data_IF_671492422378
#
_entry.id   IF_671492422378
#
_cell.length_a   1.000
_cell.length_b   1.000
_cell.length_c   1.000
_cell.angle_alpha   90.00
_cell.angle_beta   90.00
_cell.angle_gamma   90.00
#
_symmetry.space_group_name_H-M   'P 1'
#
loop_
_entity.id
_entity.type
_entity.pdbx_description
1 polymer ?
#
# COMPACT_ATOMS: atom_id res chain seq x y z
N UNK A 1 42.36 60.13 -18.76
CA UNK A 1 42.75 58.87 -18.42
C UNK A 1 41.42 58.09 -18.54
N UNK A 2 40.46 57.75 -19.82
CA UNK A 2 39.47 56.81 -19.55
C UNK A 2 39.32 55.66 -20.05
N UNK A 3 38.40 54.84 -19.37
CA UNK A 3 38.23 53.31 -19.51
C UNK A 3 36.75 53.40 -19.99
N UNK A 4 36.79 52.79 -20.75
CA UNK A 4 35.14 52.78 -21.44
C UNK A 4 34.76 51.03 -21.41
N UNK A 5 33.48 51.17 -20.96
CA UNK A 5 33.63 50.00 -20.55
C UNK A 5 32.39 49.50 -21.67
N UNK A 6 32.49 48.21 -22.43
CA UNK A 6 32.10 48.36 -23.91
C UNK A 6 30.46 47.39 -24.26
N UNK A 7 29.91 47.83 -23.05
CA UNK A 7 27.84 47.87 -22.99
C UNK A 7 27.53 48.64 -22.93
N UNK A 8 26.83 49.53 -24.14
CA UNK A 8 26.27 50.85 -23.63
C UNK A 8 24.60 50.86 -22.90
N UNK A 9 24.81 50.50 -21.66
CA UNK A 9 23.65 50.27 -21.15
C UNK A 9 23.87 51.12 -20.11
N UNK A 10 22.99 52.25 -19.60
CA UNK A 10 23.34 53.35 -18.83
C UNK A 10 22.91 52.40 -17.20
N UNK A 11 23.54 51.71 -15.95
CA UNK A 11 23.13 51.82 -14.87
C UNK A 11 22.45 52.80 -14.39
N UNK A 12 21.29 52.84 -14.19
CA UNK A 12 20.11 53.60 -13.45
C UNK A 12 20.09 52.71 -11.86
N UNK A 13 20.95 53.78 -11.24
CA UNK A 13 20.51 53.09 -9.47
C UNK A 13 19.49 53.43 -8.92
N UNK A 14 18.35 53.63 -9.46
CA UNK A 14 16.85 53.85 -9.24
C UNK A 14 16.22 52.94 -9.59
N UNK A 15 16.64 52.06 -10.13
CA UNK A 15 15.56 50.39 -10.84
C UNK A 15 15.74 49.05 -9.50
N UNK A 16 14.45 48.94 -9.08
CA UNK A 16 14.19 47.83 -7.99
C UNK A 16 14.57 46.46 -8.66
N UNK A 17 15.20 45.59 -7.97
CA UNK A 17 15.77 44.48 -8.28
C UNK A 17 14.59 43.40 -8.91
N UNK A 18 14.48 42.71 -10.31
CA UNK A 18 13.17 42.25 -10.68
C UNK A 18 13.41 40.69 -10.23
N UNK A 19 12.57 40.07 -10.52
CA UNK A 19 11.63 38.77 -9.94
C UNK A 19 13.02 37.70 -10.19
N UNK A 20 14.20 37.77 -10.01
CA UNK A 20 15.23 36.25 -10.79
C UNK A 20 16.25 36.22 -9.40
N UNK A 21 16.29 36.21 -8.39
CA UNK A 21 17.57 35.92 -7.44
C UNK A 21 16.47 35.38 -6.07
N UNK A 22 16.07 35.10 -6.31
CA UNK A 22 15.36 34.22 -4.72
C UNK A 22 15.64 32.65 -5.29
N UNK A 23 17.00 32.58 -5.06
CA UNK A 23 17.43 31.47 -4.47
C UNK A 23 16.21 30.80 -3.57
N UNK A 24 15.39 29.78 -3.84
CA UNK A 24 14.25 29.56 -3.06
C UNK A 24 14.91 28.69 -2.26
N UNK A 25 15.02 29.64 -0.67
CA UNK A 25 15.14 28.51 0.26
C UNK A 25 14.73 27.46 0.75
N UNK A 26 13.62 27.65 0.45
CA UNK A 26 12.25 26.83 0.71
C UNK A 26 13.14 25.48 -0.17
N UNK A 27 12.99 25.39 -0.78
CA UNK A 27 13.06 24.60 -1.74
C UNK A 27 14.70 23.49 -1.71
N UNK A 28 15.41 24.68 -1.50
CA UNK A 28 16.90 24.04 -0.88
C UNK A 28 17.01 23.64 0.30
N UNK A 29 15.78 23.85 1.41
CA UNK A 29 15.92 23.46 2.64
C UNK A 29 14.75 21.96 2.58
N UNK A 30 14.05 22.25 1.54
CA UNK A 30 13.55 21.11 1.68
C UNK A 30 14.09 19.62 1.17
N UNK A 31 15.36 20.57 0.06
CA UNK A 31 16.31 19.21 -0.63
C UNK A 31 17.24 18.79 0.19
N UNK A 32 17.85 19.85 0.92
CA UNK A 32 19.16 19.45 2.27
C UNK A 32 18.45 18.56 3.60
N UNK A 33 17.16 18.75 3.68
CA UNK A 33 16.50 17.74 4.53
C UNK A 33 16.17 16.93 3.64
N UNK A 34 15.74 16.30 2.84
CA UNK A 34 15.87 15.31 1.92
C UNK A 34 16.98 14.39 1.91
N UNK A 35 18.13 15.21 1.54
CA UNK A 35 19.77 15.18 1.16
C UNK A 35 20.01 13.90 3.38
N UNK A 36 19.90 14.82 4.31
CA UNK A 36 19.79 14.49 5.36
C UNK A 36 19.42 13.35 5.83
N UNK A 37 18.01 13.65 5.38
CA UNK A 37 17.06 12.07 5.75
C UNK A 37 17.40 11.10 4.67
N UNK A 38 17.70 11.00 3.43
CA UNK A 38 18.38 10.09 2.39
C UNK A 38 19.77 9.37 3.22
N UNK A 39 20.52 10.71 3.77
CA UNK A 39 22.05 9.61 3.93
C UNK A 39 22.09 8.88 5.37
N UNK A 40 20.74 9.10 6.16
CA UNK A 40 20.36 8.36 7.17
C UNK A 40 19.68 7.11 7.14
N UNK A 41 18.69 6.93 6.13
CA UNK A 41 17.92 6.43 5.18
C UNK A 41 18.63 5.60 4.81
N UNK A 42 20.01 5.00 4.73
CA UNK A 42 20.80 4.27 3.77
C UNK A 42 21.19 2.96 4.71
N UNK A 43 21.04 3.38 5.92
CA UNK A 43 22.02 2.10 6.81
C UNK A 43 20.26 1.11 6.41
N UNK A 44 20.13 -0.23 6.44
CA UNK A 44 19.48 -1.68 6.15
C UNK A 44 18.60 -1.33 7.47
N UNK A 45 19.23 -1.03 8.99
CA UNK A 45 18.41 -0.66 10.86
C UNK A 45 18.03 0.26 10.67
N UNK A 46 18.32 1.36 9.82
CA UNK A 46 16.60 2.39 10.16
C UNK A 46 15.87 2.16 8.96
N UNK A 47 16.47 1.54 7.62
CA UNK A 47 14.93 1.33 7.15
C UNK A 47 13.79 0.35 7.89
N UNK A 48 14.34 -0.72 8.44
CA UNK A 48 13.66 -1.72 9.08
C UNK A 48 13.16 -1.11 10.42
N UNK A 49 13.81 -0.03 11.27
CA UNK A 49 13.42 0.87 12.14
C UNK A 49 11.92 2.01 11.59
N UNK A 50 12.39 2.37 10.66
CA UNK A 50 11.02 2.90 10.25
C UNK A 50 9.85 1.79 9.47
N UNK A 51 10.17 0.41 8.99
CA UNK A 51 9.15 -0.37 8.64
C UNK A 51 8.16 -0.32 9.87
N UNK A 52 9.20 -1.15 11.05
CA UNK A 52 8.94 -1.12 12.69
C UNK A 52 8.12 -0.02 13.51
N UNK A 53 8.55 1.20 12.83
CA UNK A 53 7.41 2.51 13.76
C UNK A 53 6.53 2.50 12.85
N UNK A 54 6.33 2.44 11.39
CA UNK A 54 4.92 2.66 10.40
C UNK A 54 4.20 1.30 10.73
N UNK A 55 4.37 0.07 10.95
CA UNK A 55 3.93 -1.16 11.59
C UNK A 55 3.08 -0.76 12.83
N UNK A 56 3.87 -0.72 13.90
CA UNK A 56 3.38 0.05 15.63
C UNK A 56 2.74 1.28 14.80
N UNK A 57 2.63 2.14 13.86
CA UNK A 57 1.14 2.81 13.68
C UNK A 57 0.48 2.49 13.68
N UNK A 58 0.29 1.71 12.50
CA UNK A 58 -1.05 0.64 12.21
C UNK A 58 -1.49 -0.01 13.37
N UNK A 59 -0.39 -0.60 13.68
CA UNK A 59 -1.07 -1.55 15.33
C UNK A 59 -2.20 -0.87 15.67
N UNK A 60 -1.82 0.81 16.25
CA UNK A 60 -1.40 1.78 17.10
C UNK A 60 -3.10 2.31 16.71
N UNK A 61 -3.27 2.43 15.34
CA UNK A 61 -4.70 2.77 14.82
C UNK A 61 -6.05 2.03 14.71
N UNK A 62 -5.67 0.57 14.59
CA UNK A 62 -6.52 -0.53 14.79
C UNK A 62 -7.49 -0.40 15.70
N UNK A 63 -7.46 -0.22 16.64
CA UNK A 63 -8.50 -0.41 17.82
C UNK A 63 -9.27 1.05 17.37
N UNK A 64 -8.95 2.20 17.02
CA UNK A 64 -9.70 3.14 16.52
C UNK A 64 -10.69 2.74 15.16
N UNK A 65 -9.79 2.02 14.51
CA UNK A 65 -10.48 1.76 12.97
C UNK A 65 -11.48 0.60 13.34
N UNK A 66 -11.17 -0.04 14.46
CA UNK A 66 -12.10 -1.35 14.82
C UNK A 66 -13.39 -0.63 15.27
N UNK A 67 -13.37 0.36 16.16
CA UNK A 67 -14.46 1.35 16.77
C UNK A 67 -15.31 2.25 15.82
N UNK A 68 -14.61 2.79 14.67
CA UNK A 68 -15.15 2.90 13.64
C UNK A 68 -15.92 2.40 12.67
N UNK A 69 -15.17 1.08 12.22
CA UNK A 69 -16.16 0.17 11.46
C UNK A 69 -17.32 -0.42 12.31
N UNK A 70 -17.10 -0.55 13.48
CA UNK A 70 -18.63 -0.92 14.67
C UNK A 70 -19.29 0.66 14.06
N UNK A 71 -19.09 1.10 14.15
CA UNK A 71 -20.68 2.55 13.97
C UNK A 71 -21.73 2.58 12.77
N UNK A 72 -20.57 1.62 11.61
CA UNK A 72 -21.29 1.25 10.29
C UNK A 72 -22.40 0.09 10.49
N UNK A 73 -22.28 -0.43 11.24
CA UNK A 73 -23.13 -1.99 11.43
C UNK A 73 -21.95 -2.84 10.78
N UNK A 74 -20.95 -3.33 10.47
CA UNK A 74 -20.27 -4.56 10.11
C UNK A 74 -19.24 -4.40 11.25
N UNK A 75 -19.49 -4.92 12.29
CA UNK A 75 -18.47 -5.30 13.72
C UNK A 75 -17.83 -6.51 12.95
N UNK A 76 -18.78 -7.33 12.64
CA UNK A 76 -17.71 -8.81 12.31
C UNK A 76 -17.03 -8.71 10.70
N UNK A 77 -16.98 -7.74 10.16
CA UNK A 77 -16.68 -8.09 8.98
C UNK A 77 -15.29 -6.81 8.99
N UNK A 78 -14.41 -7.59 7.85
CA UNK A 78 -12.80 -7.03 8.07
C UNK A 78 -12.73 -6.39 6.86
N UNK A 79 -11.84 -5.35 6.37
CA UNK A 79 -11.35 -4.57 5.05
C UNK A 79 -10.15 -5.50 4.49
N UNK A 80 -10.56 -6.81 4.61
CA UNK A 80 -9.46 -8.03 4.09
C UNK A 80 -9.75 -8.95 3.50
N UNK A 81 -9.27 -9.97 2.21
CA UNK A 81 -9.59 -10.85 1.51
C UNK A 81 -9.52 -12.22 2.89
N UNK A 82 -10.88 -12.62 3.50
CA UNK A 82 -10.44 -13.98 4.36
C UNK A 82 -10.68 -15.03 3.49
N UNK A 83 -11.12 -16.09 4.15
CA UNK A 83 -11.38 -17.50 3.56
C UNK A 83 -11.25 -17.81 2.07
N UNK A 84 -12.31 -18.73 1.50
CA UNK A 84 -12.05 -19.11 0.71
C UNK A 84 -12.54 -18.03 -0.21
N UNK A 85 -13.44 -17.68 -0.16
CA UNK A 85 -13.87 -16.44 -0.95
C UNK A 85 -12.85 -15.44 -1.25
N UNK A 86 -12.24 -14.77 -0.36
CA UNK A 86 -10.71 -14.29 -0.76
C UNK A 86 -10.03 -14.85 -1.18
N UNK A 87 -9.48 -16.01 -1.19
CA UNK A 87 -8.97 -16.78 -2.08
C UNK A 87 -8.92 -16.59 -3.63
N UNK A 88 -10.63 -16.64 -3.62
CA UNK A 88 -11.05 -16.48 -5.26
C UNK A 88 -11.14 -14.94 -5.77
N UNK A 89 -11.22 -14.03 -4.80
CA UNK A 89 -11.01 -12.89 -5.19
C UNK A 89 -9.40 -12.57 -5.35
N UNK A 90 -9.20 -12.65 -4.72
CA UNK A 90 -7.23 -13.23 -4.98
C UNK A 90 -6.61 -14.06 -6.30
N UNK A 91 -7.16 -14.74 -6.22
CA UNK A 91 -7.16 -15.46 -7.90
C UNK A 91 -7.28 -14.88 -9.01
N UNK A 92 -8.35 -14.53 -8.78
CA UNK A 92 -9.12 -13.02 -9.68
C UNK A 92 -8.08 -11.90 -10.37
N UNK A 93 -7.63 -11.83 -9.29
CA UNK A 93 -6.80 -10.63 -9.65
C UNK A 93 -5.67 -10.44 -9.96
N UNK A 94 -4.87 -11.78 -9.20
CA UNK A 94 -3.52 -12.17 -9.38
C UNK A 94 -2.43 -11.37 -9.38
N UNK A 95 -2.89 -10.41 -8.24
CA UNK A 95 -1.90 -9.14 -7.94
C UNK A 95 -0.32 -9.73 -7.69
N UNK A 96 -0.46 -10.81 -7.51
CA UNK A 96 1.06 -11.57 -7.36
C UNK A 96 1.91 -11.79 -8.51
N UNK A 97 1.51 -11.30 -9.69
CA UNK A 97 2.17 -10.97 -11.19
C UNK A 97 2.81 -9.77 -10.91
N UNK A 98 2.17 -8.78 -10.55
CA UNK A 98 2.29 -7.42 -10.45
C UNK A 98 3.23 -7.26 -9.21
N UNK A 99 3.37 -7.83 -8.56
CA UNK A 99 4.02 -7.55 -7.34
C UNK A 99 5.51 -8.90 -7.36
N UNK A 100 5.45 -9.58 -8.55
CA UNK A 100 6.36 -10.21 -9.26
C UNK A 100 7.33 -9.21 -10.25
N UNK A 101 6.54 -8.52 -10.75
CA UNK A 101 7.06 -7.07 -12.28
C UNK A 101 7.95 -6.30 -11.42
N UNK A 102 6.99 -5.57 -10.30
CA UNK A 102 7.53 -4.57 -9.56
C UNK A 102 9.03 -5.16 -9.17
N UNK A 103 9.06 -6.32 -7.99
CA UNK A 103 9.86 -7.01 -7.50
C UNK A 103 11.58 -6.96 -8.42
N UNK A 104 11.35 -7.34 -9.73
CA UNK A 104 12.35 -7.87 -11.17
C UNK A 104 12.49 -5.94 -11.29
N UNK A 105 11.84 -5.17 -11.39
CA UNK A 105 12.27 -4.02 -11.46
C UNK A 105 13.04 -2.99 -10.64
N UNK A 106 12.23 -3.32 -9.56
CA UNK A 106 13.33 -2.27 -8.16
C UNK A 106 14.81 -3.60 -8.01
N UNK A 107 14.99 -5.09 -8.16
CA UNK A 107 16.14 -5.59 -8.33
C UNK A 107 17.12 -4.75 -9.24
N UNK A 108 16.75 -4.70 -11.10
CA UNK A 108 17.12 -4.08 -11.75
C UNK A 108 17.68 -2.53 -11.34
N UNK A 109 16.82 -1.78 -10.67
CA UNK A 109 17.24 -0.30 -10.27
C UNK A 109 18.33 -0.82 -9.01
N UNK A 110 18.48 -1.49 -8.21
CA UNK A 110 19.44 -2.15 -6.90
C UNK A 110 20.70 -2.38 -7.83
N UNK A 111 20.64 -3.07 -8.49
CA UNK A 111 22.18 -3.11 -9.75
C UNK A 111 22.79 -2.45 -9.91
N UNK A 112 22.09 -1.66 -10.95
CA UNK A 112 22.23 -0.81 -11.58
C UNK A 112 22.78 0.48 -11.02
N UNK A 113 22.49 0.42 -9.46
CA UNK A 113 23.35 1.71 -8.36
C UNK A 113 24.43 0.80 -7.83
N UNK A 114 23.94 -0.31 -7.96
CA UNK A 114 25.70 -0.86 -7.30
C UNK A 114 26.87 -0.47 -8.56
N UNK A 115 26.34 -0.68 -9.72
CA UNK A 115 26.95 -0.82 -10.83
C UNK A 115 27.82 0.03 -10.86
N UNK A 116 26.73 1.83 -11.03
CA UNK A 116 27.08 2.78 -10.79
C UNK A 116 27.81 3.31 -9.60
N UNK A 117 27.97 3.12 -8.84
CA UNK A 117 28.42 3.73 -7.24
C UNK A 117 29.86 2.73 -7.67
N UNK A 118 30.30 1.77 -8.09
CA UNK A 118 31.23 1.02 -7.85
C UNK A 118 32.38 1.60 -9.36
N UNK A 119 31.65 1.77 -10.04
CA UNK A 119 31.98 2.77 -11.38
C UNK A 119 32.87 4.10 -10.47
N UNK A 120 32.01 5.08 -10.07
CA UNK A 120 32.36 6.30 -9.63
C UNK A 120 33.66 5.80 -8.53
N UNK A 121 33.40 4.96 -8.10
CA UNK A 121 34.81 4.61 -6.64
C UNK A 121 36.13 4.29 -7.24
N UNK A 122 36.12 3.39 -8.38
CA UNK A 122 36.90 3.16 -9.35
C UNK A 122 37.53 4.51 -10.03
N UNK A 123 36.57 5.57 -10.57
CA UNK A 123 36.89 6.22 -10.75
C UNK A 123 37.83 7.60 -10.09
N UNK A 124 37.26 7.78 -8.96
CA UNK A 124 37.81 8.19 -7.62
C UNK A 124 39.03 7.79 -7.14
N UNK A 125 39.32 6.51 -7.05
CA UNK A 125 40.60 5.70 -7.17
C UNK A 125 41.58 5.91 -8.07
N UNK A 126 41.36 6.32 -9.07
CA UNK A 126 42.05 6.64 -10.12
C UNK A 126 42.97 8.14 -10.39
N UNK A 127 41.63 8.67 -9.88
CA UNK A 127 42.20 10.26 -9.92
C UNK A 127 42.68 10.60 -8.59
N UNK A 128 42.64 9.94 -7.59
CA UNK A 128 43.63 10.24 -6.51
C UNK A 128 44.97 9.45 -6.57
N UNK A 129 45.28 8.41 -7.07
CA UNK A 129 46.30 8.12 -7.62
C UNK A 129 46.85 8.31 -8.47
N UNK A 130 46.35 9.23 -9.69
CA UNK A 130 47.01 10.15 -10.50
C UNK A 130 47.66 11.38 -10.02
N UNK A 131 47.20 12.02 -8.92
CA UNK A 131 47.49 13.09 -8.31
C UNK A 131 48.68 12.92 -7.31
N UNK A 132 48.70 11.89 -6.68
CA UNK A 132 50.04 11.05 -6.07
C UNK A 132 51.03 10.85 -6.99
N UNK A 133 50.90 10.25 -7.67
CA UNK A 133 52.04 10.22 -8.79
C UNK A 133 52.37 11.43 -9.13
N UNK A 134 51.56 12.37 -10.03
CA UNK A 134 51.55 13.83 -10.41
C UNK A 134 52.85 14.55 -9.29
N UNK A 135 52.43 14.28 -8.12
CA UNK A 135 53.00 14.96 -6.88
C UNK A 135 54.51 14.39 -6.98
N UNK A 136 54.42 13.22 -6.73
CA UNK A 136 55.86 12.75 -6.70
C UNK A 136 56.79 12.57 -7.85
N UNK A 137 56.16 12.89 -9.01
CA UNK A 137 56.69 13.13 -10.31
C UNK A 137 57.30 14.24 -10.45
N UNK A 138 56.67 15.69 -10.30
CA UNK A 138 57.16 17.04 -9.84
C UNK A 138 58.28 16.91 -8.97
N UNK A 139 58.37 16.31 -7.42
CA UNK A 139 59.52 16.56 -6.39
C UNK A 139 60.64 15.45 -6.50
N UNK A 140 60.50 14.82 -7.77
CA UNK A 140 61.38 13.94 -8.59
C UNK A 140 62.23 14.76 -9.43
N UNK A 141 61.70 15.33 -10.08
CA UNK A 141 61.89 15.96 -11.24
C UNK A 141 62.61 17.47 -11.14
N UNK A 142 61.81 17.74 -9.95
CA UNK A 142 62.44 19.09 -8.74
C UNK A 142 64.08 18.72 -8.19
N UNK A 143 64.26 17.20 -8.13
CA UNK A 143 65.47 16.82 -7.52
C UNK A 143 65.21 17.23 -5.89
N UNK A 144 63.97 16.91 -5.22
CA UNK A 144 63.37 17.01 -3.98
C UNK A 144 63.37 15.59 -3.65
N UNK A 145 63.19 15.65 -2.18
CA UNK A 145 62.52 14.09 -1.38
C UNK A 145 60.96 13.68 -2.29
N UNK A 146 60.87 12.92 -2.65
CA UNK A 146 59.58 12.32 -3.27
C UNK A 146 58.69 11.95 -2.00
N UNK A 147 57.78 12.22 -2.04
CA UNK A 147 56.52 12.12 -0.74
C UNK A 147 55.94 10.92 -1.00
N UNK A 148 55.66 10.36 0.22
CA UNK A 148 54.95 8.95 0.48
C UNK A 148 54.00 8.72 -0.43
N UNK A 149 53.79 7.75 -0.72
CA UNK A 149 52.76 7.40 -1.76
C UNK A 149 51.58 6.47 -1.46
N UNK A 150 51.74 5.07 -0.82
CA UNK A 150 51.00 4.62 -0.04
C UNK A 150 50.46 4.60 1.12
N UNK A 151 51.29 5.35 2.44
CA UNK A 151 50.59 5.70 3.18
C UNK A 151 48.84 6.76 3.15
N UNK A 152 49.09 7.42 2.21
CA UNK A 152 47.82 8.36 2.03
C UNK A 152 46.87 8.04 1.22
N UNK A 153 47.47 6.82 0.34
CA UNK A 153 46.26 6.42 -0.54
C UNK A 153 45.87 5.12 0.30
N UNK A 154 46.39 4.11 1.09
CA UNK A 154 45.73 3.25 1.89
C UNK A 154 44.87 4.39 3.41
N UNK A 155 45.13 5.67 3.75
CA UNK A 155 44.27 6.26 4.38
C UNK A 155 43.09 6.78 3.99
N UNK A 156 43.32 7.02 2.03
CA UNK A 156 42.61 8.27 1.90
C UNK A 156 41.01 6.58 1.72
N UNK A 157 41.32 5.80 1.02
CA UNK A 157 40.44 4.54 0.72
C UNK A 157 39.69 3.87 1.76
N UNK A 158 40.36 4.41 3.25
CA UNK A 158 39.64 3.72 4.18
C UNK A 158 38.60 4.73 4.75
N UNK A 159 38.71 5.63 4.45
CA UNK A 159 37.69 6.92 4.39
C UNK A 159 36.63 7.46 3.83
N UNK A 160 36.71 7.40 2.68
CA UNK A 160 36.04 8.11 1.59
C UNK A 160 35.40 7.10 0.87
N UNK A 161 34.24 7.51 1.12
CA UNK A 161 32.99 7.03 0.61
C UNK A 161 32.45 7.80 -0.53
N UNK A 162 32.50 7.54 -2.17
CA UNK A 162 32.00 8.42 -2.89
C UNK A 162 30.45 8.88 -2.83
N UNK A 163 30.58 10.02 -2.56
CA UNK A 163 29.49 11.02 -2.21
C UNK A 163 28.90 10.92 -4.12
N UNK A 164 26.93 10.77 -3.98
CA UNK A 164 26.55 11.57 -4.64
C UNK A 164 25.40 11.13 -5.34
N UNK A 165 24.06 11.73 -5.98
CA UNK A 165 23.45 11.70 -7.25
C UNK A 165 22.72 10.47 -7.32
N UNK A 166 23.44 9.33 -7.38
CA UNK A 166 22.84 8.16 -7.75
C UNK A 166 21.87 7.47 -6.75
N UNK A 167 22.43 7.54 -5.55
CA UNK A 167 21.59 6.89 -4.70
C UNK A 167 20.01 7.78 -4.14
N UNK A 168 20.56 9.38 -4.66
CA UNK A 168 19.29 9.96 -4.90
C UNK A 168 17.90 9.88 -6.13
N UNK A 169 18.69 9.46 -6.79
CA UNK A 169 18.09 9.22 -8.31
C UNK A 169 17.04 7.94 -8.06
N UNK A 170 18.67 6.80 -7.38
CA UNK A 170 17.50 5.36 -6.90
C UNK A 170 16.27 5.62 -5.95
N UNK A 171 16.22 6.53 -4.52
CA UNK A 171 15.35 6.93 -3.81
C UNK A 171 14.13 7.41 -5.20
N UNK A 172 14.40 7.92 -5.86
CA UNK A 172 13.39 9.04 -6.67
C UNK A 172 12.45 7.98 -7.24
N UNK A 173 13.75 7.06 -7.82
CA UNK A 173 12.88 5.60 -8.55
C UNK A 173 12.01 4.80 -8.26
N UNK A 174 12.23 4.50 -6.86
CA UNK A 174 12.09 3.58 -6.15
C UNK A 174 10.07 3.67 -5.39
N UNK A 175 10.69 5.46 -5.63
CA UNK A 175 9.23 6.18 -4.64
C UNK A 175 8.25 6.05 -6.27
N UNK A 176 8.59 6.54 -7.38
CA UNK A 176 8.02 6.46 -8.51
C UNK A 176 7.50 4.87 -8.73
N UNK A 177 8.23 3.89 -8.36
CA UNK A 177 8.26 2.38 -8.50
C UNK A 177 7.52 2.14 -8.17
N UNK A 178 6.80 2.27 -6.52
CA UNK A 178 5.94 1.96 -5.55
C UNK A 178 4.80 2.84 -5.73
N UNK A 179 4.75 3.79 -6.42
CA UNK A 179 3.70 4.25 -6.95
C UNK A 179 2.53 4.11 -8.32
N UNK A 180 3.40 4.02 -8.70
CA UNK A 180 3.23 2.72 -10.54
C UNK A 180 3.00 1.71 -9.61
N UNK A 181 3.25 0.80 -8.90
CA UNK A 181 2.51 -0.05 -8.50
C UNK A 181 1.35 -0.32 -7.65
N UNK A 182 1.08 0.67 -6.46
CA UNK A 182 0.13 0.95 -6.51
C UNK A 182 -1.02 1.48 -7.32
N UNK A 183 -0.65 2.33 -8.26
CA UNK A 183 -2.17 2.54 -9.39
C UNK A 183 -1.88 1.20 -10.30
N UNK A 184 -0.98 0.42 -10.52
CA UNK A 184 -0.97 -0.95 -11.43
C UNK A 184 -2.33 -1.89 -10.65
N UNK A 185 -2.12 -1.91 -9.23
CA UNK A 185 -2.70 -2.69 -8.65
C UNK A 185 -4.43 -2.25 -8.71
N UNK A 186 -4.18 -1.15 -8.23
CA UNK A 186 -6.02 -0.49 -8.73
C UNK A 186 -6.44 -0.24 -9.49
N UNK A 187 -5.85 -0.58 -10.79
CA UNK A 187 -6.00 -0.34 -12.60
C UNK A 187 -6.99 -1.58 -12.66
N UNK A 188 -6.00 -2.71 -12.00
CA UNK A 188 -5.88 -4.14 -12.31
C UNK A 188 -7.51 -5.03 -11.88
N UNK A 189 -7.82 -4.43 -10.48
CA UNK A 189 -9.32 -3.92 -10.06
C UNK A 189 -10.16 -3.73 -10.73
N UNK A 190 -10.43 -2.85 -11.06
CA UNK A 190 -11.41 -2.19 -12.34
C UNK A 190 -11.42 -3.21 -13.58
N UNK A 191 -10.26 -3.54 -13.81
CA UNK A 191 -10.41 -4.54 -15.45
C UNK A 191 -10.72 -5.76 -15.04
N UNK A 192 -10.99 -6.01 -14.05
CA UNK A 192 -11.31 -7.59 -13.01
C UNK A 192 -12.83 -7.25 -12.02
N UNK A 193 -13.37 -6.16 -12.41
CA UNK A 193 -14.56 -5.56 -11.57
C UNK A 193 -15.78 -6.63 -11.87
N UNK A 194 -16.19 -6.92 -13.46
CA UNK A 194 -16.82 -7.26 -13.51
C UNK A 194 -16.92 -9.50 -13.66
N UNK A 195 -15.73 -9.51 -13.40
CA UNK A 195 -15.05 -11.02 -12.81
C UNK A 195 -15.45 -10.95 -11.32
N UNK A 196 -15.18 -10.05 -10.31
CA UNK A 196 -14.92 -10.11 -9.45
C UNK A 196 -17.07 -9.90 -9.04
N UNK A 197 -17.74 -8.92 -9.78
CA UNK A 197 -19.16 -9.15 -9.91
C UNK A 197 -19.88 -10.29 -10.19
N UNK A 198 -19.68 -10.98 -10.83
CA UNK A 198 -19.69 -12.28 -11.33
C UNK A 198 -19.95 -13.42 -10.25
N UNK A 199 -18.14 -13.71 -9.71
CA UNK A 199 -17.84 -14.35 -8.57
C UNK A 199 -18.81 -14.13 -7.63
N UNK A 200 -18.67 -13.00 -6.75
CA UNK A 200 -19.55 -12.49 -5.80
C UNK A 200 -20.80 -12.44 -5.73
N UNK A 201 -21.39 -12.13 -6.64
CA UNK A 201 -23.20 -12.69 -6.90
C UNK A 201 -23.44 -14.37 -6.92
N UNK A 202 -22.76 -14.81 -7.86
CA UNK A 202 -22.77 -16.91 -7.76
C UNK A 202 -22.67 -17.18 -6.48
N UNK A 203 -21.82 -16.78 -5.78
CA UNK A 203 -21.15 -17.28 -4.63
C UNK A 203 -22.08 -16.82 -3.19
N UNK A 204 -22.59 -15.53 -3.76
CA UNK A 204 -23.87 -15.15 -2.59
C UNK A 204 -25.32 -16.00 -2.60
N UNK A 205 -25.61 -16.14 -4.66
CA UNK A 205 -26.84 -16.71 -4.30
C UNK A 205 -27.10 -18.21 -3.46
N UNK A 206 -25.46 -18.70 -3.69
CA UNK A 206 -25.27 -20.41 -3.32
C UNK A 206 -25.39 -20.27 -1.92
N UNK A 207 -24.67 -19.22 -1.00
CA UNK A 207 -24.85 -18.92 0.23
C UNK A 207 -26.32 -18.87 0.88
N UNK A 208 -26.94 -18.12 0.52
CA UNK A 208 -28.28 -17.62 0.23
C UNK A 208 -29.30 -18.58 0.39
N UNK A 209 -28.83 -19.88 -0.85
CA UNK A 209 -29.57 -21.00 -1.20
C UNK A 209 -29.47 -22.17 0.16
N UNK A 210 -28.13 -21.81 0.78
CA UNK A 210 -27.91 -23.11 1.46
C UNK A 210 -28.06 -22.73 2.98
N UNK A 211 -28.08 -20.74 3.38
CA UNK A 211 -28.99 -20.48 4.77
C UNK A 211 -30.70 -20.64 4.53
N UNK A 212 -31.32 -20.64 3.35
CA UNK A 212 -32.55 -20.50 3.01
C UNK A 212 -33.04 -22.05 3.48
N UNK A 213 -32.46 -22.87 3.00
CA UNK A 213 -33.31 -24.33 2.79
C UNK A 213 -32.50 -24.94 4.79
N UNK A 214 -31.11 -23.89 5.49
CA UNK A 214 -30.90 -25.16 6.73
C UNK A 214 -32.26 -24.21 7.83
N UNK A 215 -32.35 -22.93 7.50
CA UNK A 215 -33.46 -22.50 8.25
C UNK A 215 -34.65 -23.07 7.91
N UNK A 216 -35.31 -23.98 6.77
CA UNK A 216 -36.51 -24.24 6.62
C UNK A 216 -36.54 -25.61 7.32
N UNK A 217 -36.01 -26.10 7.47
CA UNK A 217 -35.08 -27.82 8.20
C UNK A 217 -35.28 -27.46 9.51
N UNK A 218 -34.92 -26.40 10.08
CA UNK A 218 -34.68 -25.98 11.44
C UNK A 218 -35.90 -25.31 11.62
N UNK A 219 -37.17 -24.59 11.29
CA UNK A 219 -38.31 -24.22 11.21
C UNK A 219 -39.42 -25.84 11.20
N UNK A 220 -38.99 -26.56 10.47
CA UNK A 220 -39.68 -27.88 9.69
C UNK A 220 -39.56 -28.50 11.53
N UNK A 221 -38.58 -28.25 12.27
CA UNK A 221 -38.28 -28.91 13.81
C UNK A 221 -38.84 -28.31 14.69
N UNK A 222 -39.28 -27.08 14.66
CA UNK A 222 -40.05 -26.09 15.41
C UNK A 222 -38.73 -25.50 16.47
N UNK A 223 -37.67 -25.55 15.66
CA UNK A 223 -36.52 -24.53 16.07
C UNK A 223 -36.32 -23.48 15.33
N UNK A 224 -35.66 -22.72 16.09
CA UNK A 224 -35.41 -21.44 15.11
C UNK A 224 -33.79 -20.77 14.94
N UNK A 225 -33.40 -20.43 13.85
CA UNK A 225 -31.76 -20.02 13.54
C UNK A 225 -31.17 -19.91 14.78
N UNK A 226 -31.49 -19.50 15.90
CA UNK A 226 -30.79 -19.03 16.90
C UNK A 226 -31.19 -19.73 18.10
N UNK A 227 -30.93 -21.28 17.45
CA UNK A 227 -31.59 -22.42 18.66
C UNK A 227 -29.81 -22.54 19.26
N UNK A 228 -29.89 -22.96 20.47
CA UNK A 228 -28.68 -23.71 21.05
C UNK A 228 -28.42 -24.12 20.91
N UNK A 229 -26.92 -24.76 21.34
CA UNK A 229 -26.30 -26.35 21.21
C UNK A 229 -27.40 -27.37 21.97
N UNK A 230 -28.32 -26.98 23.07
CA UNK A 230 -28.77 -27.44 23.86
C UNK A 230 -30.22 -28.23 23.18
N UNK A 231 -31.01 -26.81 22.37
CA UNK A 231 -31.67 -26.95 21.60
C UNK A 231 -31.67 -28.26 20.94
N UNK A 232 -30.72 -28.31 20.25
CA UNK A 232 -30.13 -28.98 18.81
C UNK A 232 -30.08 -30.58 19.39
N UNK A 233 -29.22 -30.33 20.53
CA UNK A 233 -28.99 -31.90 21.05
C UNK A 233 -30.31 -32.41 21.52
N UNK A 234 -31.49 -31.91 22.26
CA UNK A 234 -32.91 -32.40 22.52
C UNK A 234 -33.49 -32.81 21.13
N UNK A 235 -33.23 -31.86 20.38
CA UNK A 235 -34.10 -32.56 19.32
C UNK A 235 -33.60 -34.32 18.79
N UNK A 236 -32.64 -34.67 18.84
CA UNK A 236 -32.15 -35.79 18.81
C UNK A 236 -32.34 -36.58 17.19
N UNK A 237 -32.15 -35.09 16.07
CA UNK A 237 -32.53 -35.53 15.25
C UNK A 237 -30.98 -35.04 14.24
N UNK A 238 -30.65 -35.51 13.56
CA UNK A 238 -29.11 -35.84 12.62
C UNK A 238 -29.35 -34.67 11.83
N UNK A 239 -30.14 -34.65 11.10
CA UNK A 239 -30.92 -33.38 10.14
C UNK A 239 -30.83 -32.30 10.66
N UNK A 240 -31.42 -31.69 11.67
CA UNK A 240 -31.38 -30.75 12.49
C UNK A 240 -30.28 -29.87 13.06
N UNK A 241 -29.07 -30.86 13.10
CA UNK A 241 -27.64 -30.56 13.48
C UNK A 241 -26.67 -30.29 12.20
N UNK A 242 -27.52 -31.06 11.08
CA UNK A 242 -26.43 -30.70 10.18
C UNK A 242 -27.18 -29.17 9.76
N UNK A 243 -28.85 -28.91 9.46
CA UNK A 243 -28.82 -27.67 9.30
C UNK A 243 -28.40 -26.43 9.95
N UNK A 244 -28.53 -26.81 11.58
CA UNK A 244 -27.69 -25.95 12.29
C UNK A 244 -26.32 -25.28 11.93
N UNK A 245 -25.39 -26.56 11.83
CA UNK A 245 -23.99 -26.22 11.30
C UNK A 245 -23.89 -25.95 10.05
N UNK A 246 -24.74 -25.83 8.79
CA UNK A 246 -24.39 -25.47 7.23
C UNK A 246 -25.25 -23.65 7.47
N UNK A 247 -26.52 -23.34 8.96
CA UNK A 247 -26.62 -21.75 9.00
C UNK A 247 -25.13 -21.36 9.47
N UNK A 248 -24.91 -21.54 10.69
CA UNK A 248 -23.56 -20.98 10.88
C UNK A 248 -22.36 -21.12 9.69
N UNK A 249 -22.04 -22.01 9.42
CA UNK A 249 -21.09 -22.09 8.13
C UNK A 249 -21.83 -21.13 6.97
N UNK A 250 -23.18 -20.65 6.90
CA UNK A 250 -23.58 -19.54 5.82
C UNK A 250 -23.14 -18.38 6.27
N UNK A 251 -23.54 -17.93 7.75
CA UNK A 251 -22.91 -17.13 8.53
C UNK A 251 -21.78 -16.87 7.84
N UNK A 252 -20.57 -17.41 8.71
CA UNK A 252 -19.16 -17.08 8.66
C UNK A 252 -19.07 -16.74 6.79
N UNK A 253 -19.46 -17.46 5.70
CA UNK A 253 -19.20 -17.14 4.56
C UNK A 253 -19.87 -16.24 4.15
N UNK A 254 -20.98 -15.81 4.46
CA UNK A 254 -21.94 -14.45 4.50
C UNK A 254 -20.40 -13.62 4.69
N UNK A 255 -20.20 -13.53 5.67
CA UNK A 255 -19.14 -12.50 6.31
C UNK A 255 -17.70 -12.19 4.97
N UNK A 256 -17.77 -13.62 4.77
CA UNK A 256 -16.54 -13.23 4.40
C UNK A 256 -16.95 -12.49 2.93
N UNK A 257 -18.27 -13.01 1.97
CA UNK A 257 -18.22 -12.00 0.78
C UNK A 257 -18.82 -10.38 1.31
N UNK A 258 -19.07 -10.15 2.24
CA UNK A 258 -19.33 -8.96 2.47
C UNK A 258 -17.73 -8.29 2.94
N UNK A 259 -16.61 -8.88 3.83
CA UNK A 259 -15.41 -8.65 3.53
C UNK A 259 -14.78 -8.37 2.46
N UNK A 260 -14.73 -8.92 0.98
CA UNK A 260 -14.25 -9.53 0.08
C UNK A 260 -15.04 -7.74 -0.37
N UNK A 261 -16.44 -7.75 -0.42
CA UNK A 261 -17.25 -6.41 -0.75
C UNK A 261 -16.58 -5.13 -1.06
N UNK A 262 -16.49 -5.20 0.91
CA UNK A 262 -15.60 -3.97 1.17
C UNK A 262 -14.36 -3.64 0.82
N UNK A 263 -13.87 -4.97 0.49
CA UNK A 263 -11.64 -4.54 0.39
C UNK A 263 -12.01 -4.29 -1.27
N UNK A 264 -12.74 -4.35 -2.26
CA UNK A 264 -13.09 -4.62 -3.47
C UNK A 264 -13.10 -2.54 -3.20
N UNK A 265 -14.35 -2.32 -2.47
CA UNK A 265 -14.93 -0.97 -3.04
C UNK A 265 -13.63 -0.27 -2.43
N UNK A 266 -13.45 -0.46 -1.54
CA UNK A 266 -11.88 0.45 -0.76
C UNK A 266 -10.75 0.63 -1.92
N UNK A 267 -10.57 -0.59 -2.40
CA UNK A 267 -9.65 -0.50 -3.60
C UNK A 267 -10.17 0.70 -4.23
N UNK A 268 -11.43 0.13 -4.68
CA UNK A 268 -11.28 0.82 -6.18
C UNK A 268 -11.75 2.64 -6.17
N UNK A 269 -12.28 3.01 -4.46
CA UNK A 269 -12.74 4.45 -4.16
C UNK A 269 -10.93 4.99 -3.91
N UNK A 270 -9.97 4.54 -3.24
CA UNK A 270 -8.94 5.02 -2.21
C UNK A 270 -8.07 4.40 -2.64
N UNK A 271 -7.99 2.96 -3.41
CA UNK A 271 -6.57 2.71 -3.90
C UNK A 271 -5.65 1.56 -2.93
N UNK A 272 -4.24 2.24 -3.68
CA UNK A 272 -3.30 1.35 -2.45
C UNK A 272 -2.36 2.08 -2.25
N UNK A 273 -1.29 2.06 -0.95
CA UNK A 273 -0.38 2.73 -0.40
C UNK A 273 0.47 2.93 -1.23
N UNK A 274 0.98 4.13 -1.70
CA UNK A 274 2.57 4.11 -2.44
C UNK A 274 3.72 3.87 -1.54
N UNK A 275 3.21 3.87 -0.45
CA UNK A 275 4.51 3.60 0.69
C UNK A 275 4.34 1.64 0.86
N UNK A 276 3.27 1.26 1.24
CA UNK A 276 3.02 0.40 1.14
C UNK A 276 1.86 -0.44 0.20
N UNK A 277 2.95 -0.82 -1.14
CA UNK A 277 1.59 -1.06 -2.47
C UNK A 277 0.87 -2.25 -2.31
N UNK A 278 1.47 -3.14 -1.54
CA UNK A 278 0.08 -4.15 -0.95
C UNK A 278 -0.85 -4.36 -0.13
N UNK A 279 -0.56 -3.14 0.47
CA UNK A 279 -2.25 -2.95 1.48
C UNK A 279 -3.13 -1.69 0.58
N UNK A 280 -4.21 -0.97 0.96
CA UNK A 280 -5.31 -0.69 0.45
C UNK A 280 -5.12 0.62 1.88
N UNK A 281 -5.19 1.60 1.31
CA UNK A 281 -5.29 3.21 1.86
C UNK A 281 -6.04 2.76 3.07
N UNK A 282 -5.99 3.21 4.27
CA UNK A 282 -6.74 3.25 5.79
C UNK A 282 -7.04 4.64 6.14
N UNK A 283 -7.57 5.38 5.81
CA UNK A 283 -8.10 6.74 6.25
C UNK A 283 -9.41 6.72 7.02
N UNK A 284 -9.71 8.24 7.10
CA UNK A 284 -11.04 8.42 8.04
C UNK A 284 -11.92 8.21 6.33
N UNK A 285 -11.85 8.34 5.40
CA UNK A 285 -12.56 8.99 3.85
C UNK A 285 -13.06 6.88 3.86
N UNK A 286 -12.21 5.63 4.05
CA UNK A 286 -13.01 4.64 3.57
C UNK A 286 -13.84 4.75 4.51
N UNK A 287 -13.91 4.94 5.49
CA UNK A 287 -15.40 4.81 6.60
C UNK A 287 -17.01 5.37 6.39
N UNK A 288 -16.70 6.09 5.11
CA UNK A 288 -17.62 5.85 4.76
C UNK A 288 -18.25 5.36 3.29
N UNK A 289 -17.13 4.47 2.67
CA UNK A 289 -17.29 3.18 1.56
C UNK A 289 -17.82 2.27 2.26
N UNK A 290 -16.91 1.64 3.51
CA UNK A 290 -16.87 0.56 4.48
C UNK A 290 -18.71 0.33 4.66
N UNK A 291 -18.99 2.22 5.32
CA UNK A 291 -20.40 1.81 5.95
C UNK A 291 -21.67 1.90 4.65
N UNK A 292 -21.33 2.54 3.83
CA UNK A 292 -22.30 2.37 2.17
C UNK A 292 -22.22 1.09 1.77
N UNK A 293 -21.09 -0.15 1.50
CA UNK A 293 -21.29 -1.24 0.96
C UNK A 293 -21.55 -1.97 1.89
N UNK A 294 -21.67 -1.42 3.29
CA UNK A 294 -23.03 -2.61 4.40
C UNK A 294 -24.07 -2.36 4.11
N UNK A 295 -24.45 -0.88 4.36
CA UNK A 295 -26.03 -0.46 3.37
C UNK A 295 -26.61 -1.01 2.66
N UNK A 296 -25.25 -1.77 1.26
CA UNK A 296 -25.64 -1.87 -0.14
C UNK A 296 -25.82 -3.39 -0.34
N UNK A 297 -25.67 -3.90 0.48
CA UNK A 297 -25.71 -5.45 0.63
C UNK A 297 -27.07 -6.11 -0.47
N UNK A 298 -28.17 -5.54 -0.33
CA UNK A 298 -29.51 -6.03 -1.50
C UNK A 298 -29.87 -4.91 -2.23
N UNK A 299 -29.83 -6.04 -3.47
CA UNK A 299 -30.09 -4.87 -4.58
C UNK A 299 -31.96 -4.80 -4.45
N UNK A 300 -31.80 -2.97 -4.22
CA UNK A 300 -33.17 -2.08 -4.31
C UNK A 300 -33.77 -2.04 -2.72
N UNK A 301 -32.53 -2.34 -1.88
CA UNK A 301 -33.00 -2.26 -0.50
C UNK A 301 -31.51 -2.11 0.45
N UNK A 302 -31.94 -1.13 0.93
CA UNK A 302 -30.90 -0.81 2.13
C UNK A 302 -30.97 -1.18 3.53
N UNK A 303 -29.79 -1.89 4.09
CA UNK A 303 -29.97 -2.61 5.02
C UNK A 303 -30.30 -1.43 6.20
N UNK A 304 -31.30 -1.93 6.75
CA UNK A 304 -31.39 -1.15 8.18
C UNK A 304 -29.91 -0.91 9.27
N UNK A 305 -29.53 0.13 9.85
CA UNK A 305 -28.65 0.68 10.53
C UNK A 305 -28.58 -0.23 12.05
N UNK A 306 -29.55 -0.91 12.54
CA UNK A 306 -29.96 -1.50 13.22
C UNK A 306 -29.54 -2.65 13.13
N UNK A 307 -29.18 -3.28 12.02
CA UNK A 307 -29.33 -4.59 11.47
C UNK A 307 -27.55 -4.88 11.50
N UNK A 308 -26.67 -5.50 12.57
CA UNK A 308 -25.35 -5.21 12.58
C UNK A 308 -24.88 -6.81 12.81
N UNK A 309 -23.96 -7.23 11.56
CA UNK A 309 -22.97 -8.11 11.90
C UNK A 309 -23.80 -9.61 10.80
N UNK A 310 -23.42 -10.51 10.11
CA UNK A 310 -23.55 -11.32 9.21
C UNK A 310 -24.13 -11.92 9.61
N UNK A 311 -24.78 -12.82 11.07
CA UNK A 311 -25.64 -13.27 11.35
C UNK A 311 -27.06 -12.74 11.06
N UNK A 312 -27.24 -10.89 11.89
CA UNK A 312 -28.51 -10.54 11.75
C UNK A 312 -28.65 -10.20 10.86
N UNK A 313 -27.76 -9.68 9.67
CA UNK A 313 -27.92 -9.41 8.25
C UNK A 313 -28.77 -10.67 7.56
N UNK A 314 -28.40 -11.89 7.87
CA UNK A 314 -29.00 -13.06 6.89
C UNK A 314 -30.33 -13.39 7.69
N UNK A 315 -30.82 -12.83 9.50
CA UNK A 315 -32.06 -13.40 9.79
C UNK A 315 -32.87 -12.30 9.13
N UNK A 316 -32.76 -11.00 8.82
CA UNK A 316 -33.10 -10.16 8.26
C UNK A 316 -33.79 -10.84 7.20
N UNK A 317 -32.79 -11.20 6.12
CA UNK A 317 -32.74 -12.01 4.57
C UNK A 317 -33.57 -13.00 5.22
N UNK A 318 -33.93 -13.87 5.91
CA UNK A 318 -35.21 -14.43 5.99
C UNK A 318 -36.46 -14.05 5.90
N UNK A 319 -36.67 -12.60 6.47
CA UNK A 319 -37.80 -12.54 6.22
C UNK A 319 -38.40 -11.75 5.23
N UNK A 320 -37.33 -11.28 4.12
CA UNK A 320 -37.69 -9.92 3.23
C UNK A 320 -36.63 -10.35 1.67
N UNK A 321 -36.10 -11.73 1.84
CA UNK A 321 -35.32 -12.18 0.91
C UNK A 321 -35.23 -11.87 -0.81
N UNK A 322 -34.32 -10.50 -0.55
CA UNK A 322 -34.24 -9.44 -1.76
C UNK A 322 -33.08 -10.17 -2.11
N UNK A 323 -32.77 -9.65 -3.38
CA UNK A 323 -32.06 -10.63 -4.12
C UNK A 323 -29.98 -9.79 -3.53
N UNK A 324 -29.30 -10.96 -3.47
CA UNK A 324 -27.78 -10.40 -2.90
C UNK A 324 -27.66 -9.42 -3.99
N UNK A 325 -26.48 -7.75 -3.71
CA UNK A 325 -25.73 -7.04 -4.31
C UNK A 325 -24.22 -7.83 -4.87
N UNK A 326 -23.78 -7.56 -6.33
CA UNK A 326 -22.74 -8.15 -6.28
C UNK A 326 -21.56 -6.39 -6.05
N UNK A 327 -20.53 -6.34 -6.84
CA UNK A 327 -19.87 -4.74 -6.94
C UNK A 327 -20.39 -3.94 -8.18
N UNK A 328 -20.72 -2.96 -7.61
CA UNK A 328 -20.80 -2.28 -9.20
C UNK A 328 -20.10 -0.85 -8.77
N UNK A 329 -19.83 -0.20 -10.27
CA UNK A 329 -18.97 0.93 -10.07
C UNK A 329 -19.86 2.44 -9.49
N UNK A 330 -21.14 1.97 -9.16
CA UNK A 330 -21.80 2.73 -8.28
C UNK A 330 -21.85 2.66 -7.62
N UNK A 331 -21.52 1.56 -5.90
CA UNK A 331 -21.24 1.83 -5.18
C UNK A 331 -19.97 2.07 -4.35
N UNK A 332 -19.06 2.82 -5.70
CA UNK A 332 -17.88 3.29 -5.30
C UNK A 332 -17.77 4.41 -5.22
N UNK A 333 -18.54 4.78 -5.81
CA UNK A 333 -18.82 6.57 -6.50
C UNK A 333 -19.54 7.38 -5.11
N UNK A 334 -20.15 6.98 -4.36
CA UNK A 334 -20.96 7.68 -3.45
C UNK A 334 -20.46 7.51 -2.14
#
# INVERSE_FOLDING_TARGET
MITIDNTGERFDPDTPPGPTDHINVTALNRRARKEAAAIQGTTPILAAQAEAEDAERVAAAEPETAARVSAGGGVDIATELRGEIGAAVAGVLALDAIDAAARKVRARIDGEITEITEQQAAKAQREHRAALLAEAWDAASAKQRVPELMAPHLHWSAHVRPQGSAEMLAITMREELNAEHAVRRQARVRERLTDLDALITEQAVAILDTAGSAADTLAEAGLSVSATTDDILNAEDLGVAKAWKAWQGSVARWSEIQSARRWVAVALAHGFSPRHPGQLIADADTTGTEAHTWGAQWVGVAMPTYVVGASAALVWWLRNRPAPAGITESEVAA
#
